data_IF_899544115473
#
_entry.id   IF_899544115473
#
_cell.length_a   1.000
_cell.length_b   1.000
_cell.length_c   1.000
_cell.angle_alpha   90.00
_cell.angle_beta   90.00
_cell.angle_gamma   90.00
#
_symmetry.space_group_name_H-M   'P 1'
#
loop_
_entity.id
_entity.type
_entity.pdbx_description
1 polymer ?
#
# COMPACT_ATOMS: atom_id res chain seq x y z
N UNK A 1 9.65 7.18 -38.13
CA UNK A 1 10.32 7.67 -37.33
C UNK A 1 10.45 8.66 -36.89
N UNK A 2 9.43 8.82 -35.73
CA UNK A 2 8.95 10.48 -34.77
C UNK A 2 10.37 11.21 -34.22
N UNK A 3 11.01 11.56 -35.00
CA UNK A 3 11.77 12.31 -34.65
C UNK A 3 11.77 13.62 -34.30
N UNK A 4 11.86 14.37 -32.91
CA UNK A 4 11.33 16.12 -32.53
C UNK A 4 9.71 16.02 -33.21
N UNK A 5 9.13 15.43 -32.81
CA UNK A 5 7.68 15.60 -32.91
C UNK A 5 6.85 15.17 -31.56
N UNK A 6 5.79 15.96 -31.33
CA UNK A 6 5.51 15.93 -29.72
C UNK A 6 3.67 15.60 -30.52
N UNK A 7 3.02 14.46 -30.51
CA UNK A 7 1.44 14.08 -30.56
C UNK A 7 0.83 14.66 -29.56
N UNK A 8 -0.25 15.19 -29.62
CA UNK A 8 -1.06 15.63 -28.97
C UNK A 8 -2.17 15.08 -29.22
N UNK A 9 -3.16 14.65 -28.71
CA UNK A 9 -4.14 13.45 -28.87
C UNK A 9 -5.46 14.13 -28.06
N UNK A 10 -6.22 14.71 -28.29
CA UNK A 10 -7.61 14.79 -27.86
C UNK A 10 -8.40 13.56 -28.15
N UNK A 11 -8.95 12.84 -26.88
CA UNK A 11 -9.57 11.58 -27.06
C UNK A 11 -10.94 11.92 -27.39
N UNK A 12 -11.64 12.89 -26.78
CA UNK A 12 -13.27 13.03 -26.32
C UNK A 12 -13.77 13.72 -28.27
N UNK A 13 -12.72 14.14 -28.45
CA UNK A 13 -12.95 15.07 -30.49
C UNK A 13 -12.31 13.93 -31.59
N UNK A 14 -11.60 13.12 -30.87
CA UNK A 14 -10.48 12.10 -31.86
C UNK A 14 -9.58 13.13 -32.59
N UNK A 15 -9.18 14.10 -32.22
CA UNK A 15 -8.31 15.18 -32.94
C UNK A 15 -6.85 14.84 -32.36
N UNK A 16 -5.99 15.35 -33.19
CA UNK A 16 -4.55 15.25 -33.89
C UNK A 16 -3.89 16.10 -33.86
N UNK A 17 -3.00 16.29 -33.33
CA UNK A 17 -2.06 18.05 -33.50
C UNK A 17 -0.88 17.38 -32.83
N UNK A 18 0.19 17.93 -34.00
CA UNK A 18 1.44 17.27 -34.19
C UNK A 18 2.72 18.24 -34.48
N UNK A 19 3.03 18.76 -32.91
CA UNK A 19 3.72 19.68 -32.31
C UNK A 19 5.47 19.13 -32.97
N UNK A 20 6.38 20.37 -34.09
CA UNK A 20 7.87 19.83 -33.88
C UNK A 20 8.14 20.15 -32.91
N UNK A 21 9.36 19.55 -32.22
CA UNK A 21 10.16 20.03 -31.02
C UNK A 21 11.29 20.66 -31.34
N UNK A 22 11.98 21.48 -30.30
CA UNK A 22 13.39 22.57 -30.54
C UNK A 22 13.97 21.25 -30.44
N UNK A 23 15.39 21.28 -31.37
CA UNK A 23 16.62 20.67 -31.24
C UNK A 23 17.46 20.29 -30.33
N UNK A 24 18.21 19.91 -30.25
CA UNK A 24 19.36 19.85 -28.92
C UNK A 24 19.45 20.84 -28.78
N UNK A 25 19.90 21.57 -27.50
CA UNK A 25 20.45 23.00 -26.88
C UNK A 25 22.00 22.40 -26.50
N UNK A 26 22.84 23.66 -26.82
CA UNK A 26 24.43 23.58 -26.56
C UNK A 26 24.25 23.58 -24.92
N UNK A 27 23.68 24.36 -24.60
CA UNK A 27 23.40 24.36 -22.81
C UNK A 27 22.81 22.94 -22.13
N UNK A 28 22.63 22.46 -22.82
CA UNK A 28 21.67 21.32 -22.09
C UNK A 28 22.61 19.97 -20.72
N UNK A 29 21.68 20.25 -19.27
CA UNK A 29 22.53 19.65 -18.93
C UNK A 29 22.86 17.91 -18.55
N UNK A 30 22.09 17.75 -19.29
CA UNK A 30 22.61 15.83 -20.26
C UNK A 30 23.05 15.49 -21.29
N UNK A 31 22.36 16.56 -22.53
CA UNK A 31 23.24 16.23 -23.67
C UNK A 31 24.02 17.57 -24.47
N UNK A 32 23.78 18.51 -23.26
CA UNK A 32 24.58 19.75 -24.34
C UNK A 32 26.47 19.63 -24.55
N UNK A 33 26.90 20.42 -24.60
CA UNK A 33 28.83 20.63 -25.34
C UNK A 33 29.31 20.41 -23.71
N UNK A 34 28.46 20.87 -22.70
CA UNK A 34 29.45 20.59 -21.33
C UNK A 34 28.57 20.06 -20.41
N UNK A 35 28.12 18.86 -20.73
CA UNK A 35 26.81 18.01 -19.61
C UNK A 35 27.52 18.13 -18.00
N UNK A 36 26.75 18.71 -17.25
CA UNK A 36 26.77 18.07 -15.42
C UNK A 36 25.87 17.44 -15.22
N UNK A 37 24.77 16.77 -15.89
CA UNK A 37 24.39 14.99 -15.57
C UNK A 37 25.17 13.91 -16.57
N UNK A 38 26.16 13.14 -15.84
CA UNK A 38 26.83 12.02 -16.67
C UNK A 38 26.50 10.84 -16.14
N UNK A 39 25.44 10.85 -15.09
CA UNK A 39 24.73 9.36 -14.07
C UNK A 39 23.69 9.49 -13.97
N UNK A 40 22.73 8.43 -13.62
CA UNK A 40 21.44 8.00 -13.16
C UNK A 40 21.87 8.75 -11.66
N UNK A 41 22.62 8.15 -11.15
CA UNK A 41 22.80 8.51 -9.89
C UNK A 41 22.87 10.18 -8.89
N UNK A 42 22.98 10.99 -9.90
CA UNK A 42 22.50 12.30 -9.41
C UNK A 42 21.44 13.02 -9.27
N UNK A 43 20.34 12.60 -9.55
CA UNK A 43 19.19 13.72 -10.16
C UNK A 43 18.20 12.77 -9.06
N UNK A 44 18.08 13.84 -7.95
CA UNK A 44 17.27 13.29 -7.38
C UNK A 44 16.10 14.02 -7.40
N UNK A 45 14.78 13.23 -7.97
CA UNK A 45 13.71 13.68 -8.06
C UNK A 45 12.90 14.11 -6.54
N UNK A 46 13.01 15.57 -6.40
CA UNK A 46 12.36 16.09 -5.15
C UNK A 46 11.00 15.61 -4.85
N UNK A 47 10.16 15.15 -5.92
CA UNK A 47 9.23 14.89 -5.82
C UNK A 47 9.07 13.71 -6.57
N UNK A 48 9.21 12.50 -5.99
CA UNK A 48 8.58 10.94 -6.90
C UNK A 48 7.07 11.07 -6.65
N UNK A 49 6.15 11.06 -7.86
CA UNK A 49 5.37 10.94 -8.23
C UNK A 49 4.53 9.77 -6.93
N UNK A 50 5.13 9.01 -6.26
CA UNK A 50 4.84 8.18 -5.61
C UNK A 50 5.35 8.12 -4.50
N UNK A 51 4.94 9.27 -3.13
CA UNK A 51 5.99 9.26 -2.08
C UNK A 51 5.64 7.62 -1.15
N UNK A 52 6.63 6.54 -1.91
CA UNK A 52 6.43 5.70 -0.75
C UNK A 52 6.51 6.33 0.54
N UNK A 53 5.77 5.41 1.44
CA UNK A 53 6.03 5.71 2.95
C UNK A 53 7.43 5.10 3.23
N UNK A 54 8.06 5.23 4.03
CA UNK A 54 9.58 4.48 4.73
C UNK A 54 9.47 3.08 4.52
N UNK A 55 9.99 2.22 4.56
CA UNK A 55 10.05 0.72 4.57
C UNK A 55 9.68 0.28 6.34
N UNK A 56 8.92 -0.40 6.80
CA UNK A 56 8.12 -1.12 7.73
C UNK A 56 9.68 -1.85 8.04
N UNK A 57 10.10 -1.67 10.09
CA UNK A 57 10.92 -2.98 9.98
C UNK A 57 10.23 -4.34 10.61
N UNK A 58 10.93 -5.04 10.18
CA UNK A 58 10.70 -6.45 10.21
C UNK A 58 9.84 -7.42 11.25
N UNK A 59 9.54 -6.93 12.42
CA UNK A 59 8.86 -7.03 13.41
C UNK A 59 7.42 -6.36 13.02
N UNK A 60 6.79 -5.62 12.16
CA UNK A 60 6.06 -5.23 11.39
C UNK A 60 5.30 -5.25 10.36
N UNK A 61 5.83 -6.59 9.58
CA UNK A 61 5.70 -6.87 8.52
C UNK A 61 5.39 -8.77 8.33
N UNK A 62 4.57 -9.22 7.97
CA UNK A 62 3.89 -10.24 7.73
C UNK A 62 3.93 -10.80 6.09
N UNK A 63 4.24 -12.12 5.66
CA UNK A 63 3.81 -12.34 4.07
C UNK A 63 2.82 -12.69 4.28
N UNK A 64 1.60 -13.30 3.05
CA UNK A 64 0.43 -13.46 2.98
C UNK A 64 0.38 -15.17 3.28
N UNK A 65 1.39 -15.65 3.32
CA UNK A 65 1.39 -17.58 3.97
C UNK A 65 1.61 -16.96 5.43
N UNK A 66 2.64 -16.47 5.95
CA UNK A 66 2.44 -16.30 7.28
C UNK A 66 1.03 -16.01 7.77
N UNK A 67 0.84 -15.14 7.27
CA UNK A 67 -0.66 -14.52 7.60
C UNK A 67 -1.76 -15.69 7.40
N UNK A 68 -1.77 -16.40 6.70
CA UNK A 68 -2.89 -17.49 6.43
C UNK A 68 -2.74 -18.75 7.35
N UNK A 69 -1.52 -18.88 7.89
CA UNK A 69 -0.91 -19.81 9.08
C UNK A 69 -1.57 -19.85 10.42
N UNK A 70 -1.74 -18.36 10.75
CA UNK A 70 -2.26 -17.62 12.40
C UNK A 70 -3.87 -17.24 11.61
N UNK A 71 -4.01 -16.27 10.74
CA UNK A 71 -5.38 -16.25 10.44
C UNK A 71 -6.33 -17.02 11.38
N UNK A 72 -6.23 -18.47 11.23
CA UNK A 72 -7.40 -18.81 12.30
C UNK A 72 -7.81 -18.78 13.68
N UNK A 73 -7.32 -17.92 13.97
CA UNK A 73 -6.71 -17.28 15.49
C UNK A 73 -7.89 -16.44 15.48
N UNK A 74 -8.44 -15.97 14.62
CA UNK A 74 -9.57 -14.86 14.66
C UNK A 74 -9.17 -13.31 14.70
N UNK A 75 -8.25 -13.19 13.51
CA UNK A 75 -7.41 -11.66 14.48
C UNK A 75 -7.34 -11.09 13.91
N UNK A 76 -7.56 -9.77 14.33
CA UNK A 76 -8.28 -8.40 14.07
C UNK A 76 -7.63 -8.10 12.50
N UNK A 77 -8.31 -8.25 11.30
CA UNK A 77 -8.16 -7.92 10.09
C UNK A 77 -8.48 -6.40 9.93
N UNK A 78 -7.80 -5.22 9.98
CA UNK A 78 -8.13 -4.14 8.48
C UNK A 78 -7.82 -4.08 7.24
N UNK A 79 -8.96 -3.51 6.65
CA UNK A 79 -8.47 -3.44 5.04
C UNK A 79 -8.73 -2.13 4.91
N UNK A 80 -7.77 -1.20 4.21
CA UNK A 80 -7.24 0.15 4.13
C UNK A 80 -8.08 0.90 2.29
N UNK A 81 -7.96 -0.07 1.54
CA UNK A 81 -8.84 0.13 0.56
C UNK A 81 -10.41 0.55 0.54
N UNK A 82 -9.95 1.73 -0.70
CA UNK A 82 -11.94 2.52 -0.65
C UNK A 82 -13.05 1.24 -0.59
N UNK A 83 -13.82 1.71 -0.63
CA UNK A 83 -15.11 1.20 -0.14
C UNK A 83 -15.83 -0.04 -1.70
N UNK A 84 -15.41 0.38 -2.69
CA UNK A 84 -15.60 0.20 -4.09
C UNK A 84 -14.91 -1.56 -4.27
N UNK A 85 -13.53 -1.07 -3.91
CA UNK A 85 -12.07 -1.93 -4.02
C UNK A 85 -12.96 -2.95 -3.23
N UNK A 86 -13.06 -2.94 -1.75
CA UNK A 86 -13.52 -3.85 -0.82
C UNK A 86 -14.60 -4.36 -1.76
N UNK A 87 -15.80 -3.58 -1.84
CA UNK A 87 -17.30 -4.12 -2.22
C UNK A 87 -16.79 -5.38 -3.77
N UNK A 88 -15.46 -5.44 -4.36
CA UNK A 88 -15.55 -6.15 -5.48
C UNK A 88 -15.10 -7.43 -4.84
N UNK A 89 -14.24 -7.49 -3.63
CA UNK A 89 -13.54 -9.05 -3.37
C UNK A 89 -12.89 -8.27 -1.98
N UNK A 90 -12.86 -9.07 -0.54
CA UNK A 90 -12.52 -8.85 0.29
C UNK A 90 -12.00 -10.27 1.06
N UNK A 91 -11.84 -10.83 1.82
CA UNK A 91 -11.53 -11.49 3.55
C UNK A 91 -12.57 -11.45 3.96
N UNK A 92 -13.13 -12.72 4.05
CA UNK A 92 -14.87 -12.08 4.88
C UNK A 92 -14.74 -11.67 6.72
N UNK A 93 -13.44 -11.89 6.85
CA UNK A 93 -13.13 -10.86 8.32
C UNK A 93 -12.37 -10.08 8.42
N UNK A 94 -12.24 -9.03 7.47
CA UNK A 94 -11.86 -7.83 7.09
C UNK A 94 -12.29 -6.83 7.35
N UNK A 95 -12.18 -5.63 8.15
CA UNK A 95 -13.07 -4.45 8.61
C UNK A 95 -12.60 -3.50 7.40
N UNK A 96 -13.45 -2.84 6.38
CA UNK A 96 -13.11 -2.09 5.83
C UNK A 96 -13.19 -0.53 6.93
N UNK A 97 -11.84 0.16 6.85
CA UNK A 97 -11.57 1.43 7.27
C UNK A 97 -10.75 2.19 5.88
N UNK A 98 -11.40 2.52 5.00
CA UNK A 98 -10.23 3.13 3.95
C UNK A 98 -9.12 4.09 4.15
N UNK A 99 -8.19 4.02 3.94
CA UNK A 99 -6.73 4.85 4.61
C UNK A 99 -7.29 6.17 4.46
N UNK A 100 -7.84 6.97 3.64
CA UNK A 100 -8.44 8.43 3.41
C UNK A 100 -9.17 8.61 4.85
N UNK A 101 -9.84 7.95 5.24
CA UNK A 101 -10.67 8.29 6.80
C UNK A 101 -10.27 7.34 7.75
N UNK A 102 -9.18 6.65 7.74
CA UNK A 102 -8.54 5.89 8.70
C UNK A 102 -8.42 6.99 10.20
N UNK A 103 -7.54 8.08 10.27
CA UNK A 103 -7.68 9.29 11.13
C UNK A 103 -8.76 9.73 12.27
N UNK A 104 -9.75 9.20 10.91
CA UNK A 104 -11.14 10.27 12.05
C UNK A 104 -11.89 8.87 12.09
N UNK A 105 -11.73 7.98 11.41
CA UNK A 105 -12.26 6.50 11.86
C UNK A 105 -11.52 5.96 13.14
N UNK A 106 -10.63 6.66 13.94
CA UNK A 106 -9.60 5.86 14.42
C UNK A 106 -9.84 5.24 16.01
N UNK A 107 -11.32 6.26 16.88
CA UNK A 107 -11.83 5.85 17.65
C UNK A 107 -12.60 4.51 18.05
N UNK A 108 -13.08 4.33 16.76
CA UNK A 108 -14.14 3.15 16.10
C UNK A 108 -13.05 2.06 16.33
N UNK A 109 -11.90 2.16 15.67
CA UNK A 109 -10.75 0.97 15.42
C UNK A 109 -10.44 0.72 16.87
N UNK A 110 -9.98 1.46 17.77
CA UNK A 110 -9.97 1.45 19.19
C UNK A 110 -10.44 0.58 20.03
N UNK A 111 -12.02 1.06 19.72
CA UNK A 111 -12.82 0.35 20.53
C UNK A 111 -12.74 -1.28 20.14
N UNK A 112 -12.85 -1.46 18.94
CA UNK A 112 -12.82 -2.70 18.19
C UNK A 112 -11.42 -3.66 19.03
N UNK A 113 -10.35 -2.94 19.13
CA UNK A 113 -9.09 -3.86 19.14
C UNK A 113 -9.48 -3.97 20.81
N UNK A 114 -10.04 -3.00 21.64
CA UNK A 114 -10.44 -3.33 23.10
C UNK A 114 -11.55 -4.49 23.13
N UNK A 115 -12.73 -4.64 22.70
CA UNK A 115 -13.37 -5.76 22.40
C UNK A 115 -12.61 -6.83 22.70
N UNK A 116 -11.44 -7.05 21.12
CA UNK A 116 -10.96 -8.23 20.66
C UNK A 116 -9.65 -8.37 21.83
N UNK A 117 -9.42 -7.47 22.70
CA UNK A 117 -8.54 -7.86 23.75
C UNK A 117 -9.38 -8.62 24.73
N UNK A 118 -10.32 -7.86 25.22
CA UNK A 118 -10.95 -8.73 26.23
C UNK A 118 -12.07 -10.36 25.91
N UNK A 119 -12.15 -10.68 24.68
CA UNK A 119 -12.27 -11.60 24.06
C UNK A 119 -11.37 -12.77 24.38
N UNK A 120 -10.48 -12.20 23.92
CA UNK A 120 -8.78 -13.22 24.49
C UNK A 120 -8.76 -13.20 25.74
N UNK A 121 -9.46 -12.72 27.00
CA UNK A 121 -8.48 -12.47 28.10
C UNK A 121 -9.03 -13.94 28.92
N UNK A 122 -10.36 -14.05 28.49
CA UNK A 122 -11.99 -15.00 28.80
C UNK A 122 -11.06 -16.48 28.91
N UNK A 123 -10.41 -16.83 27.73
CA UNK A 123 -9.67 -17.85 26.94
C UNK A 123 -8.76 -18.80 28.26
N UNK A 124 -8.21 -18.26 29.19
CA UNK A 124 -7.48 -18.96 29.97
C UNK A 124 -6.52 -19.99 29.83
N UNK A 125 -5.14 -20.27 29.48
CA UNK A 125 -4.50 -21.19 29.73
C UNK A 125 -3.05 -21.59 28.79
N UNK A 126 -3.28 -20.89 27.89
CA UNK A 126 -2.04 -20.88 26.90
C UNK A 126 -0.84 -20.10 27.14
N UNK A 127 0.46 -20.42 26.73
CA UNK A 127 1.35 -19.40 26.45
C UNK A 127 1.07 -18.28 25.58
N UNK A 128 1.21 -17.40 25.95
CA UNK A 128 0.82 -15.86 25.32
C UNK A 128 1.80 -16.38 23.20
N UNK A 129 1.22 -16.34 22.43
CA UNK A 129 1.90 -16.40 21.21
C UNK A 129 1.98 -15.53 20.80
N UNK A 130 3.26 -15.23 19.87
CA UNK A 130 4.20 -13.65 19.36
C UNK A 130 2.78 -12.71 18.59
N UNK A 131 1.69 -13.99 17.68
CA UNK A 131 0.85 -13.42 17.09
C UNK A 131 0.05 -12.64 17.98
N UNK A 132 -0.57 -13.30 19.21
CA UNK A 132 -1.37 -12.77 20.56
C UNK A 132 -1.42 -11.61 20.94
N UNK A 133 0.08 -10.92 20.30
CA UNK A 133 1.16 -9.71 20.85
C UNK A 133 0.45 -8.16 19.29
N UNK A 134 -0.30 -9.23 18.30
CA UNK A 134 -0.54 -7.99 17.13
C UNK A 134 -2.01 -7.38 17.94
N UNK A 135 -1.74 -6.34 17.75
CA UNK A 135 -3.74 -5.75 17.63
C UNK A 135 -4.39 -5.89 16.33
N UNK A 136 -3.66 -5.32 15.40
CA UNK A 136 -4.34 -5.31 14.10
C UNK A 136 -3.38 -5.97 13.24
N UNK A 137 -3.77 -6.66 12.23
CA UNK A 137 -3.27 -6.86 10.34
C UNK A 137 -3.79 -5.97 9.48
N UNK A 138 -3.09 -5.28 8.55
CA UNK A 138 -3.37 -4.21 8.09
C UNK A 138 -3.16 -4.60 6.31
N UNK A 139 -4.33 -4.99 5.39
CA UNK A 139 -4.17 -4.83 4.12
C UNK A 139 -4.47 -3.99 3.26
N UNK A 140 -4.07 -3.67 1.90
CA UNK A 140 -4.47 -2.88 1.28
C UNK A 140 -4.61 -3.68 0.00
N UNK A 141 -4.50 -3.02 -1.31
CA UNK A 141 -4.79 -3.99 -2.92
C UNK A 141 -3.25 -4.34 -2.96
N UNK A 142 -1.73 -3.69 -3.01
CA UNK A 142 -0.68 -4.32 -3.19
C UNK A 142 0.13 -4.02 -2.28
N UNK A 143 0.11 -3.86 -1.34
CA UNK A 143 1.21 -3.77 0.00
C UNK A 143 1.48 -2.26 0.42
N UNK A 144 0.76 -1.53 -0.65
CA UNK A 144 1.97 0.13 -0.12
C UNK A 144 0.80 0.92 0.53
N UNK A 145 -0.33 1.34 0.58
CA UNK A 145 -1.34 1.98 1.35
C UNK A 145 -1.05 1.26 2.74
N UNK A 146 -1.22 0.18 2.80
CA UNK A 146 -0.94 -0.71 4.06
C UNK A 146 0.11 0.09 4.80
N UNK A 147 0.76 0.12 4.19
CA UNK A 147 2.34 0.46 4.75
C UNK A 147 1.98 2.04 5.53
N UNK A 148 1.75 2.78 4.89
CA UNK A 148 0.98 4.01 5.33
C UNK A 148 0.03 3.74 6.25
N UNK A 149 -1.46 2.98 6.05
CA UNK A 149 -1.68 3.11 7.77
C UNK A 149 -0.93 2.23 8.55
N UNK A 150 -0.36 1.34 8.33
CA UNK A 150 0.60 1.00 9.66
C UNK A 150 1.88 1.70 10.33
N UNK A 151 2.08 2.45 9.65
CA UNK A 151 2.52 3.80 10.23
C UNK A 151 1.79 4.70 10.92
N UNK A 152 0.89 5.14 10.71
CA UNK A 152 -0.32 5.82 11.29
C UNK A 152 -0.89 5.03 12.54
N UNK A 153 -1.16 4.07 12.69
CA UNK A 153 -1.60 2.78 13.48
C UNK A 153 -0.41 3.01 14.64
N UNK A 154 0.71 2.51 14.12
CA UNK A 154 2.18 2.64 15.23
C UNK A 154 2.18 4.20 16.10
N UNK A 155 2.23 5.36 15.09
CA UNK A 155 2.47 6.39 15.60
C UNK A 155 1.41 6.74 16.86
N UNK A 156 0.33 6.23 16.94
CA UNK A 156 -0.87 5.86 18.18
C UNK A 156 -0.91 5.41 18.98
N UNK A 157 0.62 4.50 18.97
CA UNK A 157 0.56 2.86 20.17
C UNK A 157 0.21 1.88 19.75
N UNK A 158 -0.51 1.53 18.60
CA UNK A 158 -1.13 0.30 17.71
C UNK A 158 -0.42 -0.86 17.53
N UNK A 159 0.14 -1.94 18.28
CA UNK A 159 0.82 -2.97 17.37
C UNK A 159 -0.13 -3.26 16.18
N UNK A 160 0.27 -2.04 15.35
CA UNK A 160 0.28 -2.56 13.65
C UNK A 160 0.95 -3.79 13.19
N UNK A 161 0.70 -4.26 11.99
CA UNK A 161 1.77 -5.20 11.22
C UNK A 161 0.99 -5.56 9.66
N UNK A 162 1.96 -4.81 8.98
CA UNK A 162 1.17 -4.87 7.58
C UNK A 162 1.46 -6.52 7.20
N UNK A 163 0.50 -6.64 6.00
CA UNK A 163 0.33 -8.00 5.12
C UNK A 163 1.16 -7.26 3.72
N UNK A 164 2.36 -7.96 3.91
CA UNK A 164 3.20 -7.62 2.30
C UNK A 164 2.71 -8.54 1.20
N UNK A 165 2.27 -6.95 -0.07
CA UNK A 165 1.39 -7.24 -1.45
C UNK A 165 0.25 -7.69 -1.05
N UNK A 166 -0.10 -7.53 -0.24
CA UNK A 166 -1.99 -7.28 0.35
C UNK A 166 -2.49 -8.09 -0.20
N UNK A 167 -3.79 -7.80 -0.75
CA UNK A 167 -5.03 -8.79 -1.38
C UNK A 167 -4.47 -9.57 -2.58
N UNK A 168 -3.58 -8.45 -3.70
CA UNK A 168 -2.97 -9.54 -4.68
C UNK A 168 -2.17 -10.10 -5.01
N UNK A 169 -1.30 -10.45 -3.93
CA UNK A 169 -0.17 -11.62 -3.54
C UNK A 169 -1.12 -12.41 -2.37
N UNK A 170 -2.14 -12.60 -1.76
CA UNK A 170 -3.11 -13.27 -1.31
C UNK A 170 -3.89 -14.21 -2.48
N UNK A 171 -4.53 -13.21 -3.43
CA UNK A 171 -5.11 -14.02 -4.59
C UNK A 171 -3.81 -15.04 -5.58
N UNK A 172 -2.75 -14.70 -5.62
CA UNK A 172 -1.29 -15.11 -6.02
C UNK A 172 -1.57 -16.68 -5.51
N UNK A 173 -0.99 -16.34 -4.45
CA UNK A 173 -0.37 -17.33 -3.55
C UNK A 173 -1.05 -18.29 -2.03
N UNK A 174 -2.20 -17.73 -1.94
CA UNK A 174 -3.09 -17.96 -0.64
C UNK A 174 -4.11 -18.79 -1.11
N UNK A 175 -4.77 -17.80 -2.11
CA UNK A 175 -6.06 -18.36 -2.72
C UNK A 175 -6.57 -17.56 -3.90
N UNK A 176 -6.50 -18.36 -5.45
CA UNK A 176 -6.41 -18.48 -6.51
C UNK A 176 -8.22 -17.81 -6.58
N UNK A 177 -9.07 -17.98 -5.80
CA UNK A 177 -10.52 -18.06 -6.13
C UNK A 177 -10.98 -16.28 -5.79
N UNK A 178 -9.94 -15.69 -5.14
CA UNK A 178 -10.24 -14.53 -4.50
C UNK A 178 -9.90 -13.29 -6.13
N UNK A 179 -11.02 -12.51 -6.86
CA UNK A 179 -10.11 -12.02 -7.99
C UNK A 179 -9.09 -10.76 -7.82
N UNK A 180 -8.27 -11.39 -8.92
CA UNK A 180 -8.11 -10.20 -9.58
C UNK A 180 -8.51 -8.86 -9.75
N UNK A 181 -8.15 -7.47 -9.62
CA UNK A 181 -8.78 -6.54 -10.38
C UNK A 181 -7.71 -5.02 -10.21
#
# INVERSE_FOLDING_TARGET
VLNKKLLLFDAFYADFRCIKLRGRRKECEICGENPTITSLTSVKYENPTCSLPPPLPPSARITVEQFKEIREKKLLLLDVRNKTQFAITHLEEAHNIPLSSLSSSFSSLQHRIEERKKALQDEKGTEKRKEEEVDVFVMCRRGIDSVTATHLLRDKGVRAVNIDGGISAWSRRVDPSVPLY
#
